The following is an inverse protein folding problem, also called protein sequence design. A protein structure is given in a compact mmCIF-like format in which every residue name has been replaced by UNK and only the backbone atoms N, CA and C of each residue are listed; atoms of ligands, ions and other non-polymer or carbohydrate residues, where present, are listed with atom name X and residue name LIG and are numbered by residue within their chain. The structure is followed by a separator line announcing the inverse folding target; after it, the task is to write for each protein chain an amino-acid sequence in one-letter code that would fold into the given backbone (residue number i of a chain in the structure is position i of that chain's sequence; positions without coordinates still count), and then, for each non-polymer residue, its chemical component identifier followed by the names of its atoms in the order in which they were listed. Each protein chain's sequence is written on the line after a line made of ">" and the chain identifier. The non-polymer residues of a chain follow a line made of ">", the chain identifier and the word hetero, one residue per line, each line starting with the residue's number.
data_IF_571660986564
#
_entry.id   IF_571660986564
#
_cell.length_a   1.000
_cell.length_b   1.000
_cell.length_c   1.000
_cell.angle_alpha   90.00
_cell.angle_beta   90.00
_cell.angle_gamma   90.00
#
_symmetry.space_group_name_H-M   'P 1'
#
loop_
_entity.id
_entity.type
_entity.pdbx_description
1 polymer ?
#
# COMPACT_ATOMS: atom_id res chain seq x y z
N UNK A 1 2.38 -18.69 16.93
CA UNK A 1 2.50 -17.71 16.45
C UNK A 1 3.49 -17.34 15.22
N UNK A 2 3.05 -16.18 13.98
CA UNK A 2 2.81 -16.58 12.66
C UNK A 2 4.45 -15.13 12.60
N UNK A 3 5.39 -15.49 12.14
CA UNK A 3 5.77 -13.88 11.61
C UNK A 3 5.27 -14.02 10.35
N UNK A 4 5.35 -12.49 9.90
CA UNK A 4 4.46 -11.87 8.48
C UNK A 4 5.56 -10.77 7.98
N UNK A 5 6.16 -11.33 6.78
CA UNK A 5 6.96 -9.92 6.12
C UNK A 5 5.53 -9.05 5.76
N UNK A 6 5.92 -7.72 5.64
CA UNK A 6 5.13 -6.54 5.34
C UNK A 6 5.55 -5.27 4.55
N UNK A 7 4.79 -4.58 3.83
CA UNK A 7 4.98 -3.48 3.03
C UNK A 7 4.36 -2.70 3.97
N UNK A 8 4.52 -1.33 3.80
CA UNK A 8 3.74 -0.52 4.85
C UNK A 8 1.90 -0.56 4.51
N UNK A 9 1.70 -0.86 3.16
CA UNK A 9 0.20 -0.94 2.85
C UNK A 9 -0.30 -2.19 3.89
N UNK A 10 0.58 -3.48 3.91
CA UNK A 10 0.18 -4.71 4.17
C UNK A 10 0.35 -5.00 5.68
N UNK A 11 1.28 -3.91 6.26
CA UNK A 11 0.98 -3.68 7.78
C UNK A 11 -0.31 -2.92 8.23
N UNK A 12 -0.55 -1.88 7.55
CA UNK A 12 -1.65 -0.45 7.93
C UNK A 12 -2.94 -1.70 7.79
N UNK A 13 -3.11 -2.52 7.11
CA UNK A 13 -3.87 -3.56 6.90
C UNK A 13 -4.19 -4.59 7.81
N UNK A 14 -3.17 -5.18 8.29
CA UNK A 14 -3.12 -6.27 9.34
C UNK A 14 -4.29 -5.59 11.02
N UNK A 15 -3.16 -3.98 10.95
CA UNK A 15 -3.62 -3.11 12.06
C UNK A 15 -4.96 -3.06 11.87
N UNK A 16 -5.55 -2.48 10.72
CA UNK A 16 -7.22 -2.47 10.80
C UNK A 16 -7.92 -3.76 10.89
N UNK A 17 -7.52 -4.94 10.34
CA UNK A 17 -8.06 -6.19 10.83
C UNK A 17 -7.66 -6.85 12.43
N UNK A 18 -6.88 -6.33 12.87
CA UNK A 18 -6.68 -6.37 14.09
C UNK A 18 -7.82 -5.60 15.34
N UNK A 19 -7.70 -4.32 14.96
CA UNK A 19 -9.24 -3.87 15.67
C UNK A 19 -9.98 -4.19 15.28
N UNK A 20 -10.70 -4.65 14.57
CA UNK A 20 -12.07 -6.01 14.12
C UNK A 20 -11.93 -7.33 14.51
N UNK A 21 -10.81 -7.44 14.98
CA UNK A 21 -10.90 -8.65 15.64
C UNK A 21 -11.10 -10.10 14.46
N UNK A 22 -10.55 -9.68 13.88
CA UNK A 22 -10.44 -10.48 12.48
C UNK A 22 -9.09 -11.20 12.27
N UNK A 23 -8.36 -10.69 13.03
CA UNK A 23 -6.85 -11.07 13.11
C UNK A 23 -6.51 -11.05 14.52
N UNK A 24 -5.80 -11.73 15.39
CA UNK A 24 -5.11 -11.82 16.69
C UNK A 24 -3.77 -11.72 16.43
N UNK A 25 -3.86 -10.09 17.29
CA UNK A 25 -2.67 -9.19 17.03
C UNK A 25 -1.47 -9.77 18.20
N UNK A 26 -1.37 -10.56 18.85
CA UNK A 26 -0.73 -11.57 19.93
C UNK A 26 -0.25 -13.01 19.52
N UNK A 27 -0.77 -13.47 18.28
CA UNK A 27 -0.34 -14.67 17.57
C UNK A 27 0.79 -13.70 16.30
N UNK A 28 0.51 -12.64 15.80
CA UNK A 28 1.39 -12.05 14.69
C UNK A 28 2.60 -11.47 15.14
N UNK A 29 3.99 -11.47 14.59
CA UNK A 29 4.74 -10.39 14.30
C UNK A 29 5.01 -10.15 12.83
N UNK A 30 4.94 -8.83 12.85
CA UNK A 30 5.10 -7.96 11.66
C UNK A 30 6.28 -7.58 11.38
N UNK A 31 7.39 -8.28 10.09
CA UNK A 31 8.51 -7.69 10.10
C UNK A 31 8.36 -7.21 8.58
N UNK A 32 8.31 -5.52 8.91
CA UNK A 32 8.24 -4.63 8.09
C UNK A 32 9.57 -4.38 7.11
N UNK A 33 9.03 -4.23 5.64
CA UNK A 33 10.32 -4.06 5.24
C UNK A 33 9.70 -2.51 4.35
N UNK A 34 11.01 -1.60 4.13
CA UNK A 34 10.62 -0.53 3.80
C UNK A 34 9.86 0.01 2.26
N UNK A 35 9.29 0.26 1.48
CA UNK A 35 8.76 0.07 0.18
C UNK A 35 8.81 1.84 -0.34
N UNK A 36 9.33 1.70 -1.61
CA UNK A 36 9.01 2.69 -2.21
C UNK A 36 7.99 2.92 -3.59
N UNK A 37 7.50 1.74 -3.32
CA UNK A 37 6.29 1.34 -4.48
C UNK A 37 6.72 0.03 -5.19
N UNK A 38 6.16 -0.52 -5.69
CA UNK A 38 5.76 -1.75 -6.25
C UNK A 38 5.32 -1.54 -7.96
N UNK A 39 5.94 -2.14 -8.72
CA UNK A 39 5.34 -1.88 -10.31
C UNK A 39 4.83 -3.63 -10.73
N UNK A 40 3.30 -2.89 -11.92
CA UNK A 40 2.59 -4.49 -12.65
C UNK A 40 3.66 -5.13 -12.67
N UNK A 41 3.73 -6.55 -12.69
CA UNK A 41 4.36 -7.51 -12.62
C UNK A 41 4.90 -8.00 -14.83
N UNK A 42 3.89 -8.21 -15.32
CA UNK A 42 3.58 -7.88 -16.69
C UNK A 42 4.15 -6.54 -17.23
N UNK A 43 4.02 -5.29 -16.81
CA UNK A 43 4.24 -4.24 -17.18
C UNK A 43 5.94 -3.79 -17.00
N UNK A 44 6.01 -4.54 -15.91
CA UNK A 44 7.86 -5.03 -15.46
C UNK A 44 8.26 -5.59 -16.23
N UNK A 45 8.03 -6.64 -16.71
CA UNK A 45 8.97 -7.66 -17.88
C UNK A 45 8.90 -6.58 -19.02
N UNK A 46 7.87 -6.03 -19.61
CA UNK A 46 7.83 -4.84 -20.94
C UNK A 46 8.52 -3.80 -21.03
N UNK A 47 8.60 -3.45 -19.71
CA UNK A 47 9.48 -2.57 -19.21
C UNK A 47 10.82 -2.44 -19.92
N UNK A 48 11.53 -3.78 -19.08
CA UNK A 48 12.53 -4.18 -19.34
C UNK A 48 13.06 -4.68 -20.93
N UNK A 49 12.10 -5.11 -21.26
CA UNK A 49 12.37 -5.68 -22.84
C UNK A 49 12.52 -4.00 -23.83
N UNK A 50 11.76 -3.28 -23.67
CA UNK A 50 11.54 -1.53 -24.27
C UNK A 50 12.48 -0.83 -24.24
N UNK A 51 12.78 -0.54 -22.43
CA UNK A 51 13.08 0.31 -22.01
C UNK A 51 14.71 0.53 -21.81
N UNK A 52 14.68 -1.34 -21.36
CA UNK A 52 16.59 -1.61 -21.19
C UNK A 52 17.00 -2.40 -22.43
N UNK A 53 16.27 -2.65 -23.47
CA UNK A 53 16.57 -3.55 -24.75
C UNK A 53 16.92 -4.48 -24.07
N UNK A 54 16.32 -5.17 -23.07
CA UNK A 54 17.27 -6.39 -22.46
C UNK A 54 16.02 -7.86 -21.71
N UNK A 55 16.63 -9.23 -22.07
CA UNK A 55 15.61 -9.98 -22.06
C UNK A 55 14.99 -9.94 -19.79
N UNK A 56 14.04 -9.74 -20.04
CA UNK A 56 13.72 -9.96 -18.21
C UNK A 56 14.09 -11.33 -17.93
N UNK A 57 14.51 -11.92 -18.41
CA UNK A 57 14.72 -13.64 -17.99
C UNK A 57 16.18 -13.85 -17.72
N UNK A 58 17.06 -12.22 -18.20
CA UNK A 58 18.04 -12.21 -17.70
C UNK A 58 18.84 -11.18 -16.58
N UNK A 59 17.79 -10.83 -15.90
CA UNK A 59 18.00 -9.61 -14.66
C UNK A 59 17.86 -10.64 -13.74
N UNK A 60 18.95 -10.66 -12.54
CA UNK A 60 19.53 -11.20 -11.23
C UNK A 60 19.36 -10.31 -10.13
N UNK A 61 19.25 -9.00 -10.53
CA UNK A 61 19.10 -8.03 -9.44
C UNK A 61 18.38 -7.03 -9.84
N UNK A 62 17.54 -6.19 -8.93
CA UNK A 62 16.53 -5.05 -9.04
C UNK A 62 17.03 -4.08 -8.05
N UNK A 63 17.35 -2.87 -8.40
CA UNK A 63 17.24 -1.84 -7.26
C UNK A 63 16.77 -0.27 -7.16
N UNK A 64 16.13 -0.01 -6.88
CA UNK A 64 16.11 1.53 -6.94
C UNK A 64 16.92 2.69 -6.00
N UNK A 65 17.65 3.63 -6.26
CA UNK A 65 18.58 4.18 -5.92
C UNK A 65 18.38 5.60 -6.86
N UNK A 66 18.48 6.63 -5.43
CA UNK A 66 19.01 8.06 -6.34
C UNK A 66 17.65 8.50 -7.31
N UNK A 67 16.97 7.74 -7.03
CA UNK A 67 15.54 7.76 -8.58
C UNK A 67 15.64 7.06 -9.58
N UNK A 68 16.21 6.47 -9.96
CA UNK A 68 17.04 5.50 -10.82
C UNK A 68 16.04 3.87 -10.29
N UNK A 69 15.87 3.01 -11.39
CA UNK A 69 15.36 1.52 -11.57
C UNK A 69 16.94 1.28 -12.10
N UNK A 70 17.63 0.42 -10.67
CA UNK A 70 19.07 -0.08 -11.89
C UNK A 70 18.75 -1.34 -11.83
N UNK A 71 19.29 -2.33 -12.73
CA UNK A 71 18.69 -4.02 -13.17
C UNK A 71 20.62 -4.12 -13.37
N UNK A 72 20.73 -5.49 -12.98
CA UNK A 72 21.60 -6.20 -13.03
C UNK A 72 21.54 -7.40 -13.97
N UNK A 73 22.09 -7.16 -14.92
CA UNK A 73 21.94 -9.00 -15.76
C UNK A 73 23.19 -10.03 -15.14
N UNK A 74 22.71 -11.20 -15.58
CA UNK A 74 23.58 -12.51 -15.36
C UNK A 74 25.22 -12.06 -15.60
N UNK A 75 25.40 -11.34 -16.90
CA UNK A 75 26.69 -11.17 -17.16
C UNK A 75 27.05 -9.43 -16.93
N UNK A 76 26.53 -9.76 -15.43
CA UNK A 76 27.12 -8.32 -14.66
C UNK A 76 27.05 -6.96 -15.28
N UNK A 77 26.65 -7.01 -16.08
CA UNK A 77 25.62 -5.57 -16.93
C UNK A 77 24.82 -4.97 -16.33
N UNK A 78 25.00 -3.50 -15.73
CA UNK A 78 24.38 -2.72 -14.95
C UNK A 78 23.99 -1.67 -15.96
N UNK A 79 22.81 -1.57 -16.21
CA UNK A 79 21.70 -0.85 -16.29
C UNK A 79 20.86 0.57 -15.77
N UNK A 80 20.93 1.42 -15.88
CA UNK A 80 20.08 2.48 -15.33
C UNK A 80 18.82 3.30 -16.00
N UNK A 81 17.63 3.43 -15.48
CA UNK A 81 16.46 4.85 -15.51
C UNK A 81 15.92 5.13 -14.83
N UNK A 82 15.57 6.23 -15.36
CA UNK A 82 14.58 7.25 -14.42
C UNK A 82 13.52 6.49 -14.04
N UNK A 83 13.09 6.74 -12.54
CA UNK A 83 11.75 6.28 -12.17
C UNK A 83 10.87 7.05 -12.81
N UNK A 84 11.58 8.78 -12.31
CA UNK A 84 10.36 9.78 -13.44
C UNK A 84 9.71 9.24 -14.82
N UNK A 85 11.13 8.75 -15.30
CA UNK A 85 10.54 8.45 -17.01
C UNK A 85 9.88 7.58 -17.42
N UNK A 86 10.34 6.36 -16.60
CA UNK A 86 8.99 5.13 -16.66
C UNK A 86 7.87 5.06 -15.62
N UNK A 87 7.55 5.97 -14.72
CA UNK A 87 6.35 6.67 -14.84
C UNK A 87 5.32 7.56 -15.29
N UNK A 88 6.10 8.83 -16.00
CA UNK A 88 5.53 9.45 -17.49
C UNK A 88 4.88 8.91 -18.64
N UNK A 89 5.93 7.62 -18.94
CA UNK A 89 5.63 6.55 -20.20
C UNK A 89 4.75 5.46 -19.52
N UNK A 90 4.03 5.27 -18.48
CA UNK A 90 2.86 4.81 -18.02
C UNK A 90 3.28 3.06 -17.74
N UNK A 91 5.28 2.93 -17.46
CA UNK A 91 5.76 1.65 -17.15
C UNK A 91 6.66 1.13 -15.55
N UNK A 92 6.09 2.52 -14.49
CA UNK A 92 6.72 3.14 -13.31
C UNK A 92 5.78 2.36 -12.23
N UNK A 93 5.73 2.78 -11.21
CA UNK A 93 5.12 2.22 -10.01
C UNK A 93 3.30 1.92 -10.51
N UNK A 94 2.84 1.09 -9.53
CA UNK A 94 1.42 1.42 -9.71
C UNK A 94 1.09 2.47 -9.12
N UNK A 95 -0.20 2.86 -9.74
CA UNK A 95 -0.55 4.33 -9.47
C UNK A 95 -1.09 4.63 -8.29
N UNK A 96 -1.50 3.40 -7.22
CA UNK A 96 -1.69 3.97 -6.17
C UNK A 96 -0.47 3.94 -5.23
N UNK A 97 0.69 3.79 -5.71
CA UNK A 97 2.03 3.59 -4.80
C UNK A 97 2.50 5.04 -5.03
N UNK A 98 2.36 5.63 -6.03
CA UNK A 98 2.68 6.89 -6.24
C UNK A 98 2.04 8.11 -5.47
N UNK A 99 1.09 7.78 -4.77
CA UNK A 99 0.33 8.31 -3.80
C UNK A 99 0.88 8.05 -2.32
N UNK A 100 1.27 7.23 -2.09
CA UNK A 100 1.47 6.57 -0.93
C UNK A 100 2.65 7.34 -0.11
N UNK A 101 2.26 7.96 1.10
CA UNK A 101 3.55 8.93 1.67
C UNK A 101 4.03 8.03 2.88
N UNK A 102 3.57 6.80 3.45
CA UNK A 102 4.13 5.71 4.16
C UNK A 102 5.17 4.87 3.83
N UNK A 103 6.44 5.48 3.99
CA UNK A 103 7.31 4.12 3.28
C UNK A 103 8.36 3.21 4.07
N UNK A 104 7.88 3.98 5.57
CA UNK A 104 8.94 3.18 6.46
C UNK A 104 7.52 2.27 7.35
N UNK A 105 7.37 1.17 7.14
CA UNK A 105 6.43 0.87 8.19
C UNK A 105 6.60 0.55 9.70
N UNK A 106 6.41 1.70 10.09
CA UNK A 106 6.67 1.92 11.24
C UNK A 106 5.23 2.10 12.26
N UNK A 107 4.46 0.93 12.15
CA UNK A 107 3.16 0.68 12.89
C UNK A 107 3.31 -1.32 12.82
N UNK A 108 4.27 -1.57 11.97
CA UNK A 108 4.60 -3.02 12.90
C UNK A 108 5.74 -3.38 13.32
N UNK A 109 6.23 -4.51 14.55
CA UNK A 109 7.10 -4.84 14.90
C UNK A 109 8.74 -4.01 15.06
N UNK A 110 8.82 -4.59 13.81
CA UNK A 110 10.45 -4.67 12.89
C UNK A 110 10.85 -3.74 11.83
N UNK A 111 10.78 -2.63 11.48
CA UNK A 111 11.62 -2.06 9.97
C UNK A 111 12.53 -2.48 9.44
N UNK A 112 12.57 -2.79 8.37
CA UNK A 112 13.96 -3.71 7.56
C UNK A 112 13.96 -2.69 6.08
N UNK A 113 15.35 -2.10 6.11
CA UNK A 113 15.66 -1.77 5.10
C UNK A 113 16.58 -1.45 4.63
N UNK A 114 17.11 -1.00 2.96
CA UNK A 114 18.98 -0.71 2.55
C UNK A 114 18.75 1.22 3.15
N UNK A 115 17.97 1.75 3.21
CA UNK A 115 17.97 3.46 3.52
C UNK A 115 18.54 3.51 4.87
N UNK A 116 19.47 4.45 4.32
CA UNK A 116 20.43 4.49 5.46
C UNK A 116 22.02 3.59 5.93
N UNK A 117 21.94 2.83 5.06
CA UNK A 117 23.01 1.60 5.25
C UNK A 117 24.29 2.29 3.67
N UNK A 118 25.27 2.84 4.92
CA UNK A 118 26.23 3.73 4.27
C UNK A 118 27.79 3.13 4.33
N UNK A 119 28.16 3.16 3.06
CA UNK A 119 30.00 2.94 3.48
C UNK A 119 29.99 1.06 2.73
N UNK A 120 31.32 0.71 3.81
CA UNK A 120 31.51 -0.83 3.37
C UNK A 120 30.46 -1.53 3.41
N UNK A 121 29.27 -1.49 4.26
CA UNK A 121 28.34 -1.96 4.27
C UNK A 121 26.78 -1.69 3.35
N UNK A 122 27.05 -0.82 2.66
CA UNK A 122 26.23 -0.41 1.54
C UNK A 122 25.89 -1.56 0.56
N UNK A 123 24.49 -1.71 0.41
CA UNK A 123 23.97 -3.18 -0.02
C UNK A 123 24.58 -4.50 0.24
N UNK A 124 25.42 -4.37 1.47
CA UNK A 124 25.88 -5.69 2.09
C UNK A 124 24.49 -6.24 3.71
N UNK A 125 24.42 -4.80 4.17
CA UNK A 125 23.36 -4.85 5.31
C UNK A 125 22.38 -4.32 5.33
N UNK A 126 21.34 -4.63 6.33
CA UNK A 126 20.16 -4.00 6.19
C UNK A 126 20.02 -3.19 7.64
N UNK A 127 19.36 -1.90 7.42
CA UNK A 127 18.87 -1.34 8.90
C UNK A 127 17.90 -1.70 9.45
N UNK A 128 17.93 -2.04 10.66
CA UNK A 128 16.79 -2.54 11.49
C UNK A 128 16.60 -1.09 12.52
N UNK A 129 15.16 -1.58 12.45
CA UNK A 129 14.82 -0.29 13.28
C UNK A 129 13.25 -1.06 14.05
N UNK A 130 13.17 -0.82 15.62
CA UNK A 130 12.44 -1.62 16.35
C UNK A 130 11.30 -0.47 16.93
N UNK A 131 9.96 -1.08 16.62
CA UNK A 131 8.19 -0.41 16.88
C UNK A 131 7.83 -1.05 17.90
N UNK A 132 8.17 -2.04 18.29
CA UNK A 132 7.82 -2.83 19.50
C UNK A 132 8.57 -3.75 20.34
N UNK A 133 7.98 -4.10 21.97
CA UNK A 133 8.33 -5.02 22.53
C UNK A 133 8.50 -6.52 22.03
N UNK A 134 7.74 -6.62 21.24
CA UNK A 134 7.82 -8.11 20.53
C UNK A 134 8.69 -8.00 19.83
N UNK A 135 8.90 -7.06 18.71
CA UNK A 135 10.08 -6.84 17.85
C UNK A 135 11.44 -6.82 18.87
N UNK A 136 11.74 -6.18 19.86
CA UNK A 136 12.75 -6.22 20.71
C UNK A 136 13.11 -7.36 21.09
N UNK A 137 12.36 -8.77 21.40
CA UNK A 137 12.54 -9.06 21.84
C UNK A 137 13.22 -10.19 20.89
N UNK A 138 12.69 -10.50 19.33
CA UNK A 138 13.04 -11.22 18.88
C UNK A 138 13.99 -11.15 18.27
N UNK A 139 14.33 -9.49 17.89
CA UNK A 139 15.67 -9.30 17.58
C UNK A 139 16.28 -9.67 18.31
N UNK A 140 16.84 -9.16 19.47
CA UNK A 140 17.58 -9.75 20.96
C UNK A 140 17.50 -11.15 20.71
N UNK A 141 16.77 -12.28 20.70
CA UNK A 141 17.00 -13.92 20.57
C UNK A 141 17.78 -13.90 19.14
N UNK A 142 17.36 -13.71 18.20
CA UNK A 142 18.27 -13.55 17.04
C UNK A 142 19.84 -13.31 17.27
N UNK A 143 20.20 -12.03 17.88
CA UNK A 143 21.33 -11.56 17.96
C UNK A 143 22.06 -12.39 19.24
N UNK A 144 21.84 -12.89 19.88
CA UNK A 144 21.74 -13.85 21.28
C UNK A 144 22.49 -15.27 20.72
N UNK A 145 21.14 -15.66 19.66
CA UNK A 145 21.42 -16.67 19.19
C UNK A 145 22.53 -16.87 18.10
N UNK A 146 23.18 -15.69 18.10
CA UNK A 146 24.36 -15.90 16.80
C UNK A 146 23.79 -15.79 15.12
N UNK A 147 22.35 -15.58 15.50
CA UNK A 147 21.88 -15.68 13.66
C UNK A 147 22.07 -14.45 13.01
N UNK A 148 22.43 -13.27 14.05
CA UNK A 148 22.65 -12.01 13.30
C UNK A 148 23.93 -11.25 14.24
N UNK A 149 24.95 -10.66 12.61
CA UNK A 149 25.49 -9.66 13.73
C UNK A 149 25.24 -8.39 13.03
N UNK A 150 24.90 -7.62 14.17
CA UNK A 150 24.84 -6.70 14.37
C UNK A 150 25.94 -5.09 14.76
N UNK A 151 25.78 -3.76 14.48
CA UNK A 151 26.54 -2.45 14.66
C UNK A 151 25.50 -1.87 14.99
N UNK A 152 25.81 -0.68 15.94
CA UNK A 152 25.19 0.80 15.67
C UNK A 152 24.83 1.75 14.48
N UNK A 153 23.83 2.18 13.83
CA UNK A 153 23.97 2.94 12.91
C UNK A 153 24.68 4.23 12.57
N UNK A 154 25.47 4.19 11.76
CA UNK A 154 26.13 5.45 11.55
C UNK A 154 25.42 6.50 11.67
N UNK A 155 25.21 7.78 12.40
CA UNK A 155 24.31 8.46 12.54
C UNK A 155 24.10 9.37 11.07
N UNK A 156 25.38 9.71 10.01
CA UNK A 156 24.72 10.43 8.98
C UNK A 156 23.99 9.48 8.23
N UNK A 157 24.04 8.13 8.39
CA UNK A 157 22.70 6.50 7.91
C UNK A 157 21.56 7.11 8.35
N UNK A 158 21.43 7.29 9.83
CA UNK A 158 20.18 7.66 10.21
C UNK A 158 19.37 9.00 9.59
N UNK A 159 20.27 9.91 9.25
CA UNK A 159 19.73 11.38 8.80
C UNK A 159 19.03 10.90 7.57
N UNK A 160 20.15 10.20 6.65
CA UNK A 160 19.88 9.94 4.90
C UNK A 160 18.37 9.07 4.88
N UNK A 161 18.26 8.10 6.18
CA UNK A 161 17.38 7.42 6.03
C UNK A 161 15.65 8.29 6.34
N UNK A 162 15.81 9.14 7.16
CA UNK A 162 14.86 10.11 6.89
C UNK A 162 14.91 11.17 5.69
N UNK A 163 15.76 11.83 5.18
CA UNK A 163 15.76 12.15 4.41
C UNK A 163 15.17 11.87 2.96
N UNK A 164 15.50 10.76 2.78
CA UNK A 164 14.60 9.73 2.11
C UNK A 164 13.40 9.28 2.05
N UNK A 165 12.99 9.06 3.08
CA UNK A 165 11.53 9.00 3.13
C UNK A 165 10.95 10.46 3.46
N UNK A 166 11.32 11.87 3.43
CA UNK A 166 10.56 12.76 3.16
C UNK A 166 10.61 13.23 2.14
N UNK A 167 11.24 12.65 0.99
CA UNK A 167 11.32 12.97 -0.86
C UNK A 167 10.43 12.46 -0.78
N UNK A 168 10.54 10.97 -0.20
CA UNK A 168 9.16 9.94 -1.24
C UNK A 168 7.72 10.54 -0.44
N UNK A 169 7.87 11.08 0.95
CA UNK A 169 6.64 11.76 1.10
C UNK A 169 6.39 13.00 0.53
N UNK A 170 7.20 14.00 -0.02
CA UNK A 170 6.86 15.11 -0.58
C UNK A 170 6.45 14.64 -2.54
N UNK A 171 7.08 13.66 -2.36
CA UNK A 171 6.89 13.00 -4.23
C UNK A 171 5.38 12.30 -4.64
N UNK A 172 4.76 11.91 -3.08
CA UNK A 172 4.01 11.10 -2.54
C UNK A 172 2.45 12.50 -2.87
N UNK A 173 3.21 13.46 -2.22
CA UNK A 173 2.09 14.72 -2.15
C UNK A 173 1.98 15.62 -3.51
N UNK A 174 2.98 15.68 -4.56
CA UNK A 174 3.31 15.81 -5.49
C UNK A 174 1.97 14.96 -6.38
N UNK A 175 2.05 14.04 -6.56
CA UNK A 175 1.35 12.99 -7.64
C UNK A 175 -0.38 13.15 -6.63
N UNK A 176 -0.61 13.14 -5.43
CA UNK A 176 -2.15 13.26 -4.79
C UNK A 176 -2.19 14.67 -5.11
N UNK A 177 -1.77 15.87 -5.09
CA UNK A 177 -2.25 17.06 -6.14
C UNK A 177 -2.25 16.85 -7.60
N UNK A 178 -1.48 15.96 -7.87
CA UNK A 178 -1.78 16.16 -9.86
C UNK A 178 -2.86 14.90 -9.44
N UNK A 179 -3.52 14.31 -9.15
CA UNK A 179 -4.64 13.14 -9.49
C UNK A 179 -5.80 13.18 -8.84
N UNK A 180 -5.61 14.41 -7.65
CA UNK A 180 -6.95 14.98 -6.76
C UNK A 180 -7.32 15.94 -7.46
N UNK A 181 -8.74 16.28 -7.73
CA UNK A 181 -9.52 17.07 -7.65
C UNK A 181 -9.82 18.53 -6.73
N UNK A 182 -9.71 19.91 -7.58
CA UNK A 182 -9.66 21.05 -6.54
C UNK A 182 -11.50 20.84 -5.64
N UNK A 183 -12.11 19.47 -5.80
CA UNK A 183 -13.29 19.44 -5.29
C UNK A 183 -12.99 17.85 -4.40
N UNK A 184 -11.42 17.93 -3.91
CA UNK A 184 -10.83 16.71 -2.96
C UNK A 184 -11.97 16.21 -1.94
N UNK A 185 -12.16 14.90 -2.36
CA UNK A 185 -12.26 14.22 -1.14
C UNK A 185 -13.85 14.09 -0.65
N UNK A 186 -14.89 14.96 -1.20
CA UNK A 186 -15.91 15.61 -0.55
C UNK A 186 -16.54 14.16 -1.11
N UNK A 187 -17.10 13.41 -0.18
CA UNK A 187 -17.85 12.34 -0.80
C UNK A 187 -18.67 12.11 -1.98
N UNK A 188 -20.00 12.83 -1.89
CA UNK A 188 -21.05 12.75 -2.95
C UNK A 188 -20.45 13.62 -4.33
N UNK A 189 -19.69 14.68 -3.98
CA UNK A 189 -18.84 15.32 -5.28
C UNK A 189 -17.91 14.41 -6.32
N UNK A 190 -17.14 13.94 -5.37
CA UNK A 190 -15.61 13.33 -5.84
C UNK A 190 -16.69 11.46 -6.65
N UNK A 191 -17.70 11.21 -5.76
CA UNK A 191 -18.74 10.36 -6.53
C UNK A 191 -19.11 10.64 -7.63
N UNK A 192 -19.77 11.97 -7.69
CA UNK A 192 -20.28 12.46 -8.86
C UNK A 192 -19.28 12.65 -10.43
N UNK A 193 -17.96 12.95 -9.74
CA UNK A 193 -17.51 13.36 -10.86
C UNK A 193 -16.46 11.60 -11.61
N UNK A 194 -16.59 10.76 -10.55
CA UNK A 194 -16.48 9.41 -11.29
C UNK A 194 -17.39 8.71 -11.62
N UNK A 195 -18.37 8.90 -11.87
CA UNK A 195 -20.19 8.64 -12.28
C UNK A 195 -19.78 7.38 -13.91
N UNK A 196 -19.28 8.22 -14.71
CA UNK A 196 -18.59 7.80 -16.03
C UNK A 196 -17.69 6.08 -16.05
N UNK A 197 -16.90 6.35 -14.50
CA UNK A 197 -16.35 5.71 -14.48
C UNK A 197 -16.95 4.33 -14.05
N UNK A 198 -17.73 4.88 -13.05
CA UNK A 198 -18.75 3.44 -11.84
C UNK A 198 -19.98 2.59 -13.08
N UNK A 199 -20.37 3.77 -14.33
CA UNK A 199 -20.70 3.08 -15.55
C UNK A 199 -20.59 1.63 -15.90
N UNK A 200 -18.83 1.57 -16.08
CA UNK A 200 -18.06 0.67 -16.77
C UNK A 200 -18.32 -0.88 -16.09
N UNK A 201 -18.87 -0.60 -14.63
CA UNK A 201 -18.69 -1.69 -13.71
C UNK A 201 -19.75 -2.76 -14.42
N UNK A 202 -19.49 -3.91 -14.25
CA UNK A 202 -20.25 -5.37 -14.41
C UNK A 202 -20.30 -6.08 -13.42
N UNK A 203 -20.08 -5.40 -12.05
CA UNK A 203 -20.73 -6.13 -10.65
C UNK A 203 -19.89 -7.80 -10.60
N UNK A 204 -18.97 -7.54 -11.33
CA UNK A 204 -17.97 -9.08 -10.94
C UNK A 204 -17.47 -9.52 -9.61
N UNK A 205 -17.80 -8.23 -8.50
CA UNK A 205 -17.37 -8.58 -7.12
C UNK A 205 -15.46 -8.33 -6.96
N UNK A 206 -14.91 -8.80 -8.03
CA UNK A 206 -13.67 -8.83 -7.67
C UNK A 206 -12.91 -7.64 -6.70
N UNK A 207 -13.54 -6.49 -6.61
CA UNK A 207 -13.14 -5.03 -6.08
C UNK A 207 -13.19 -5.79 -4.65
N UNK A 208 -14.35 -6.33 -4.48
CA UNK A 208 -14.43 -6.44 -3.06
C UNK A 208 -13.92 -7.39 -2.36
N UNK A 209 -13.41 -9.18 -3.37
CA UNK A 209 -13.10 -10.17 -2.72
C UNK A 209 -11.85 -9.93 -2.95
N UNK A 210 -10.71 -9.01 -3.88
CA UNK A 210 -9.74 -9.06 -3.40
C UNK A 210 -9.27 -7.59 -2.29
N UNK A 211 -10.05 -7.12 -1.37
CA UNK A 211 -9.81 -5.84 -0.57
C UNK A 211 -9.77 -6.64 0.59
N UNK A 212 -8.56 -6.37 1.32
CA UNK A 212 -8.80 -7.33 2.79
C UNK A 212 -9.20 -6.84 3.77
N UNK A 213 -9.75 -5.72 3.83
CA UNK A 213 -10.59 -4.79 4.59
C UNK A 213 -12.01 -5.59 4.78
N UNK A 214 -12.26 -5.96 3.75
CA UNK A 214 -13.79 -6.51 2.93
C UNK A 214 -14.08 -7.84 3.51
N UNK A 215 -13.91 -8.46 4.53
CA UNK A 215 -14.28 -9.94 5.11
C UNK A 215 -15.64 -10.28 5.61
N UNK A 216 -16.58 -9.81 5.26
CA UNK A 216 -18.23 -9.82 5.38
C UNK A 216 -18.57 -11.56 4.57
N UNK A 217 -18.63 -12.30 5.36
CA UNK A 217 -19.05 -13.83 4.98
C UNK A 217 -20.61 -13.31 4.02
N UNK A 218 -21.94 -12.98 4.87
CA UNK A 218 -22.46 -12.25 3.99
C UNK A 218 -23.08 -10.93 4.00
N UNK A 219 -22.60 -10.34 2.54
CA UNK A 219 -22.21 -8.92 2.16
C UNK A 219 -23.82 -8.17 1.51
N UNK A 220 -24.10 -7.22 1.88
CA UNK A 220 -25.34 -6.69 1.47
C UNK A 220 -24.82 -5.64 0.15
N UNK A 221 -23.85 -6.24 -1.07
CA UNK A 221 -23.31 -5.89 -2.39
C UNK A 221 -24.08 -7.00 -3.24
N UNK A 222 -24.17 -8.07 -2.29
CA UNK A 222 -24.25 -9.10 -3.07
C UNK A 222 -25.78 -9.26 -3.04
N UNK A 223 -26.44 -9.66 -4.59
CA UNK A 223 -27.71 -9.62 -5.25
C UNK A 223 -28.96 -10.25 -4.54
N UNK A 224 -28.10 -11.27 -3.78
CA UNK A 224 -29.12 -12.46 -3.18
C UNK A 224 -29.44 -11.77 -1.72
N UNK A 225 -28.13 -10.84 -1.28
CA UNK A 225 -28.11 -10.61 0.27
C UNK A 225 -28.05 -9.13 0.66
N UNK A 226 -28.52 -8.43 -0.51
CA UNK A 226 -28.57 -7.18 -0.72
C UNK A 226 -29.97 -6.36 -0.03
N UNK A 227 -29.97 -5.55 0.37
CA UNK A 227 -31.56 -4.18 0.46
C UNK A 227 -32.22 -4.22 -0.82
N UNK A 228 -33.77 -4.03 -1.03
CA UNK A 228 -34.10 -3.83 -1.41
C UNK A 228 -33.94 -2.49 -3.27
N UNK A 229 -33.45 -2.01 -2.16
CA UNK A 229 -33.01 -0.18 -2.78
C UNK A 229 -31.89 -0.31 -3.97
N UNK A 230 -30.63 -1.58 -3.85
CA UNK A 230 -30.11 -1.97 -4.26
C UNK A 230 -30.33 -2.71 -5.22
N UNK A 231 -30.43 -1.91 -6.52
CA UNK A 231 -30.94 -2.30 -8.14
C UNK A 231 -29.77 -3.76 -8.31
N UNK A 232 -30.31 -4.93 -8.81
CA UNK A 232 -29.43 -5.69 -9.46
C UNK A 232 -29.31 -5.09 -11.02
N UNK A 233 -29.71 -4.19 -11.41
CA UNK A 233 -29.43 -4.17 -12.84
C UNK A 233 -27.91 -3.79 -13.40
N UNK A 234 -27.20 -3.84 -14.85
CA UNK A 234 -26.29 -3.44 -15.24
C UNK A 234 -25.80 -2.43 -15.94
N UNK A 235 -25.44 -1.28 -16.08
CA UNK A 235 -23.80 -0.86 -14.87
C UNK A 235 -25.09 -1.07 -13.52
N UNK A 236 -24.41 -1.06 -12.39
CA UNK A 236 -25.07 -0.93 -10.79
C UNK A 236 -25.51 1.16 -10.78
N UNK A 237 -26.39 0.67 -10.01
CA UNK A 237 -27.01 2.41 -9.65
C UNK A 237 -26.10 2.99 -8.50
N UNK A 238 -25.07 3.92 -8.49
CA UNK A 238 -24.63 4.34 -7.76
C UNK A 238 -24.29 3.94 -6.44
N UNK A 239 -25.72 3.79 -5.64
CA UNK A 239 -25.96 3.55 -4.46
C UNK A 239 -25.07 2.56 -4.10
N UNK A 240 -24.43 1.56 -5.29
CA UNK A 240 -23.43 0.19 -5.17
C UNK A 240 -22.51 0.51 -4.75
N UNK A 241 -21.83 1.39 -5.34
CA UNK A 241 -20.30 2.14 -5.22
C UNK A 241 -20.21 3.03 -3.88
N UNK A 242 -21.60 3.37 -3.01
CA UNK A 242 -21.33 4.15 -1.88
C UNK A 242 -21.52 3.25 -0.91
N UNK A 243 -22.51 2.42 -0.99
CA UNK A 243 -22.76 1.12 0.29
C UNK A 243 -21.38 0.72 0.57
N UNK A 244 -20.76 0.44 -0.65
CA UNK A 244 -19.29 0.17 -0.44
C UNK A 244 -18.34 1.26 -0.15
N UNK A 245 -17.96 2.31 -0.29
CA UNK A 245 -17.21 3.46 -0.11
C UNK A 245 -17.67 2.88 1.54
N UNK A 246 -18.76 3.40 2.32
CA UNK A 246 -19.39 3.82 3.35
C UNK A 246 -18.05 2.80 4.50
N UNK A 247 -18.62 1.32 3.65
CA UNK A 247 -18.57 0.50 5.22
C UNK A 247 -16.48 -0.13 5.15
N UNK A 248 -15.93 0.59 4.36
CA UNK A 248 -14.50 0.48 4.31
C UNK A 248 -14.02 1.53 3.98
N UNK A 249 -14.25 2.86 3.58
CA UNK A 249 -13.47 4.06 2.96
C UNK A 249 -12.72 4.70 4.06
N UNK A 250 -12.91 4.39 5.44
CA UNK A 250 -12.20 4.86 6.61
C UNK A 250 -10.65 4.13 6.87
N UNK A 251 -10.80 2.70 6.83
CA UNK A 251 -10.07 1.81 6.97
C UNK A 251 -9.33 1.60 5.43
N UNK A 252 -9.03 1.78 4.18
CA UNK A 252 -9.13 2.09 2.88
C UNK A 252 -7.56 2.09 3.25
N UNK A 253 -6.20 1.10 3.13
CA UNK A 253 -5.13 1.56 3.13
C UNK A 253 -4.05 2.26 1.86
N UNK A 254 -4.99 1.71 0.51
CA UNK A 254 -4.65 2.35 -0.64
C UNK A 254 -3.57 1.42 -1.10
N UNK A 255 -4.21 0.54 -1.08
CA UNK A 255 -2.68 -1.29 -1.05
C UNK A 255 -3.13 -1.19 -2.98
N UNK A 256 -4.52 -0.61 -3.51
CA UNK A 256 -4.85 -1.36 -4.85
C UNK A 256 -5.04 -2.38 -5.44
N UNK A 257 -5.25 -3.30 -4.42
CA UNK A 257 -5.75 -4.64 -5.38
C UNK A 257 -6.81 -4.67 -5.52
N UNK A 258 -8.13 -3.64 -5.66
CA UNK A 258 -9.29 -3.43 -6.17
C UNK A 258 -9.15 -3.00 -7.33
N UNK A 259 -8.36 -1.80 -7.44
CA UNK A 259 -7.79 -1.52 -8.58
C UNK A 259 -7.36 -2.68 -10.33
N UNK A 260 -6.12 -3.29 -9.22
CA UNK A 260 -5.74 -3.76 -10.06
C UNK A 260 -6.68 -5.20 -10.82
N UNK A 261 -7.50 -5.89 -9.71
CA UNK A 261 -8.40 -7.07 -10.66
C UNK A 261 -9.72 -6.24 -11.22
N UNK A 262 -9.95 -5.06 -11.72
CA UNK A 262 -10.85 -4.55 -12.17
C UNK A 262 -10.81 -4.49 -13.49
N UNK A 263 -11.95 -5.67 -14.13
CA UNK A 263 -11.41 -5.97 -15.83
C UNK A 263 -12.11 -4.61 -16.55
N UNK A 264 -12.95 -3.45 -15.86
CA UNK A 264 -13.24 -2.37 -16.96
C UNK A 264 -12.40 -1.06 -16.11
N UNK A 265 -11.26 -1.67 -15.63
CA UNK A 265 -10.41 -0.62 -15.57
C UNK A 265 -10.68 0.86 -14.47
N UNK A 266 -11.65 0.78 -13.63
CA UNK A 266 -12.24 1.79 -12.71
C UNK A 266 -10.89 2.21 -12.05
N UNK A 267 -10.68 3.18 -11.70
CA UNK A 267 -9.68 3.72 -10.79
C UNK A 267 -9.81 3.44 -9.66
N UNK A 268 -10.49 2.39 -8.50
CA UNK A 268 -10.96 2.32 -7.01
C UNK A 268 -10.28 2.94 -6.41
N UNK A 269 -8.86 2.49 -6.45
CA UNK A 269 -8.04 2.41 -5.29
C UNK A 269 -7.37 4.48 -5.28
N UNK A 270 -7.79 5.44 -6.66
CA UNK A 270 -7.54 6.31 -6.82
C UNK A 270 -8.94 7.45 -6.28
N UNK A 271 -10.11 6.70 -6.42
CA UNK A 271 -11.23 7.25 -5.53
C UNK A 271 -11.16 6.98 -3.84
N UNK A 272 -10.96 6.24 -3.60
CA UNK A 272 -10.97 5.68 -2.24
C UNK A 272 -10.08 6.51 -1.64
N UNK A 273 -9.03 6.70 -1.95
CA UNK A 273 -7.98 7.71 -1.39
C UNK A 273 -8.41 9.07 -1.03
N UNK A 274 -8.71 9.46 -2.19
CA UNK A 274 -9.24 10.91 -2.37
C UNK A 274 -10.32 11.24 -1.37
N UNK A 275 -11.24 10.58 -0.70
CA UNK A 275 -11.88 10.24 -0.11
C UNK A 275 -11.67 10.16 1.46
N UNK A 276 -11.09 9.07 1.53
CA UNK A 276 -10.10 8.98 2.59
C UNK A 276 -9.51 9.75 3.52
N UNK A 277 -8.30 10.27 2.59
CA UNK A 277 -8.03 11.90 2.97
C UNK A 277 -8.58 13.06 3.82
N UNK A 278 -9.59 13.18 3.15
CA UNK A 278 -10.51 14.37 3.45
C UNK A 278 -11.04 13.49 5.04
N UNK A 279 -11.65 11.90 4.98
CA UNK A 279 -12.09 11.64 6.27
C UNK A 279 -10.95 11.94 7.14
N UNK A 280 -9.69 11.50 7.01
CA UNK A 280 -8.58 11.48 7.95
C UNK A 280 -8.36 12.99 8.30
N UNK A 281 -8.31 13.77 7.39
CA UNK A 281 -8.33 15.58 7.91
C UNK A 281 -9.27 15.72 8.51
N UNK A 282 -10.58 15.50 8.38
CA UNK A 282 -11.79 16.07 9.30
C UNK A 282 -11.87 15.09 10.40
N UNK A 283 -11.66 14.10 10.76
CA UNK A 283 -11.28 13.30 12.16
C UNK A 283 -10.48 13.37 13.10
N UNK A 284 -9.50 13.88 12.24
CA UNK A 284 -8.47 13.31 12.80
C UNK A 284 -7.75 12.19 12.83
N UNK A 285 -8.48 11.08 12.84
CA UNK A 285 -8.08 9.33 12.16
C UNK A 285 -6.55 9.28 11.08
N UNK A 286 -5.82 8.16 11.60
CA UNK A 286 -4.89 7.67 10.65
C UNK A 286 -4.71 6.20 10.80
N UNK A 287 -5.74 6.20 9.27
CA UNK A 287 -5.77 4.76 9.11
C UNK A 287 -4.55 3.86 9.46
N UNK A 288 -4.94 2.22 9.89
CA UNK A 288 -3.48 1.42 10.06
C UNK A 288 -2.04 1.75 11.01
N UNK A 289 -2.18 3.04 11.71
CA UNK A 289 -1.32 3.52 12.52
C UNK A 289 -1.21 2.80 13.70
N UNK A 290 -2.13 3.18 14.59
CA UNK A 290 -2.39 3.35 15.60
C UNK A 290 -3.75 1.86 16.67
N UNK A 291 -4.12 1.80 17.41
CA UNK A 291 -5.24 1.43 17.83
C UNK A 291 -6.76 1.93 18.10
N UNK A 292 -6.76 3.28 17.43
CA UNK A 292 -7.93 4.00 17.84
C UNK A 292 -8.97 3.90 16.63
N UNK A 293 -10.44 2.99 16.88
CA UNK A 293 -11.20 2.76 16.05
C UNK A 293 -11.75 4.07 14.76
N UNK A 294 -12.19 3.38 13.78
CA UNK A 294 -12.71 4.40 12.63
C UNK A 294 -13.91 5.17 13.05
N UNK A 295 -13.91 6.29 12.80
CA UNK A 295 -15.29 6.82 12.95
C UNK A 295 -16.51 6.79 13.00
N UNK A 296 -16.62 5.93 11.76
CA UNK A 296 -17.88 5.70 11.30
C UNK A 296 -18.02 4.08 12.39
N UNK A 297 -16.83 3.52 12.88
CA UNK A 297 -17.11 2.13 13.10
C UNK A 297 -18.01 2.18 14.92
N UNK A 298 -17.99 3.24 15.21
CA UNK A 298 -18.72 3.33 17.02
C UNK A 298 -20.48 2.85 16.88
N UNK A 299 -20.29 2.38 15.77
CA UNK A 299 -22.22 1.68 15.52
C UNK A 299 -21.63 0.26 15.92
N UNK A 300 -21.59 -0.27 16.82
CA UNK A 300 -21.70 -1.79 16.98
C UNK A 300 -23.29 -2.48 15.83
N UNK A 301 -22.27 -3.24 15.07
CA UNK A 301 -23.00 -4.15 13.91
C UNK A 301 -23.93 -4.93 14.98
N UNK A 302 -25.21 -4.89 15.13
CA UNK A 302 -25.93 -6.22 15.28
C UNK A 302 -25.45 -7.19 15.46
N UNK A 303 -25.43 -8.13 15.93
CA UNK A 303 -24.84 -9.20 15.62
C UNK A 303 -23.26 -10.19 16.17
N UNK A 304 -22.45 -9.40 16.75
CA UNK A 304 -21.04 -9.72 17.13
C UNK A 304 -21.52 -9.38 18.87
#
# INVERSE_FOLDING_TARGET
>A
KIAVTTKPCDAMTLVELIKREEVDGDNILMVGVNCGGTMPPVKARQMIEKFYETDPDEVVKEEIAKGKLIIETKDNEEQEISIDELEDAGYGRRTNCRRCEINIPSMADLALGNWGVIGPLAGKATFVEVFSEKGADVLGKAIESGALNTQEPIPKGVEIRANIDKIMAKLAGKWQAKDFDETRGEIFATMAQYMDEFDKCIKCYGCRESCPICYCENCCLESNNGPDWLSKELPPSPLFHMERLIHMVESCTNCGQCEEVCPAEIPLAKIWHEINLKLQETYGFTRGMDDKMPPLSYFPAPGK
#
